data_IF_066450276834
#
_entry.id   IF_066450276834
#
_cell.length_a   1.000
_cell.length_b   1.000
_cell.length_c   1.000
_cell.angle_alpha   90.00
_cell.angle_beta   90.00
_cell.angle_gamma   90.00
#
_symmetry.space_group_name_H-M   'P 1'
#
loop_
_entity.id
_entity.type
_entity.pdbx_description
1 polymer ?
#
# COMPACT_ATOMS: atom_id res chain seq x y z
N UNK A 1 35.95 -25.51 49.40
CA UNK A 1 36.86 -24.99 49.21
C UNK A 1 36.93 -24.07 48.17
N UNK A 2 36.67 -23.11 47.87
CA UNK A 2 37.07 -21.32 46.58
C UNK A 2 36.80 -21.99 45.40
N UNK A 3 35.74 -21.85 45.08
CA UNK A 3 35.52 -20.32 44.67
C UNK A 3 36.20 -19.06 43.96
N UNK A 4 36.31 -18.87 42.37
CA UNK A 4 36.48 -17.62 42.26
C UNK A 4 37.74 -18.15 41.11
N UNK A 5 37.94 -18.58 40.26
CA UNK A 5 38.17 -18.08 38.86
C UNK A 5 37.40 -16.71 38.38
N UNK A 6 37.54 -15.61 39.02
CA UNK A 6 36.68 -14.56 38.53
C UNK A 6 37.67 -13.60 37.96
N UNK A 7 37.47 -13.32 36.47
CA UNK A 7 37.71 -12.28 35.41
C UNK A 7 38.79 -11.60 36.09
N UNK A 8 40.07 -11.83 35.46
CA UNK A 8 40.91 -10.63 34.86
C UNK A 8 40.37 -10.66 33.85
N UNK A 9 39.41 -9.44 33.78
CA UNK A 9 39.20 -8.20 33.19
C UNK A 9 40.75 -7.22 33.08
N UNK A 10 41.08 -6.54 32.00
CA UNK A 10 42.37 -5.96 32.23
C UNK A 10 41.98 -4.68 32.55
N UNK A 11 41.36 -3.99 33.20
CA UNK A 11 40.54 -2.77 33.45
C UNK A 11 41.22 -0.98 32.41
N UNK A 12 42.39 -1.11 32.64
CA UNK A 12 43.41 -0.47 31.68
C UNK A 12 42.69 -0.97 30.19
N UNK A 13 42.92 -1.84 29.51
CA UNK A 13 42.84 -2.59 28.35
C UNK A 13 41.20 -1.80 27.85
N UNK A 14 40.35 -2.32 28.91
CA UNK A 14 39.16 -2.09 28.77
C UNK A 14 38.84 -0.49 28.36
N UNK A 15 39.24 0.41 29.73
CA UNK A 15 39.38 1.65 29.67
C UNK A 15 40.28 2.47 28.35
N UNK A 16 41.38 2.06 27.76
CA UNK A 16 41.95 2.33 26.84
C UNK A 16 40.90 2.49 25.15
N UNK A 17 40.37 1.27 24.93
CA UNK A 17 39.59 0.76 24.24
C UNK A 17 38.39 1.69 24.32
N UNK A 18 37.65 2.09 25.42
CA UNK A 18 36.76 2.52 25.87
C UNK A 18 36.72 4.21 25.68
N UNK A 19 37.70 4.73 25.55
CA UNK A 19 38.59 5.99 25.38
C UNK A 19 38.54 5.98 24.09
N UNK A 20 39.08 5.14 23.18
CA UNK A 20 39.55 5.34 21.58
C UNK A 20 37.88 5.27 21.06
N UNK A 21 37.16 4.40 21.21
CA UNK A 21 36.17 4.65 20.76
C UNK A 21 34.94 5.73 21.21
N UNK A 22 35.50 6.21 21.93
CA UNK A 22 34.65 7.59 22.50
C UNK A 22 35.28 8.61 21.83
N UNK A 23 36.84 8.78 21.29
CA UNK A 23 36.89 10.01 20.18
C UNK A 23 37.35 9.81 18.94
N UNK A 24 36.93 8.36 18.60
CA UNK A 24 36.35 8.06 17.10
C UNK A 24 35.36 8.62 16.88
N UNK A 25 34.11 8.76 17.99
CA UNK A 25 32.56 8.72 18.13
C UNK A 25 32.94 10.02 17.60
N UNK A 26 33.62 10.87 18.86
CA UNK A 26 33.28 12.09 19.17
C UNK A 26 33.81 12.65 17.28
N UNK A 27 34.76 12.66 16.66
CA UNK A 27 35.58 12.81 15.72
C UNK A 27 34.78 12.59 14.08
N UNK A 28 33.91 11.27 14.57
CA UNK A 28 33.06 11.35 13.41
C UNK A 28 31.76 11.58 13.26
N UNK A 29 31.65 12.27 14.26
CA UNK A 29 29.84 13.01 14.88
C UNK A 29 30.26 14.13 13.62
N UNK A 30 30.73 15.15 13.21
CA UNK A 30 31.16 16.36 12.85
C UNK A 30 31.12 15.98 11.17
N UNK A 31 31.90 14.77 11.31
CA UNK A 31 31.90 13.71 9.77
C UNK A 31 30.08 13.57 8.90
N UNK A 32 29.61 12.84 9.98
CA UNK A 32 28.44 12.61 9.60
C UNK A 32 27.43 13.81 9.44
N UNK A 33 27.63 15.32 10.13
CA UNK A 33 26.72 15.97 10.36
C UNK A 33 27.11 16.55 9.08
N UNK A 34 28.33 16.44 8.63
CA UNK A 34 28.63 17.44 7.35
C UNK A 34 27.75 16.77 5.81
N UNK A 35 28.08 15.65 5.92
CA UNK A 35 27.69 14.40 4.76
C UNK A 35 26.10 14.54 5.21
N UNK A 36 25.77 14.73 6.07
CA UNK A 36 24.17 14.70 6.17
C UNK A 36 23.54 15.85 5.40
N UNK A 37 24.24 17.05 5.70
CA UNK A 37 24.16 18.58 5.37
C UNK A 37 24.23 18.55 3.80
N UNK A 38 25.42 18.24 3.06
CA UNK A 38 25.47 18.23 1.86
C UNK A 38 24.52 16.98 1.31
N UNK A 39 24.11 16.38 1.52
CA UNK A 39 23.48 15.31 1.30
C UNK A 39 21.48 16.22 1.13
N UNK A 40 21.68 16.35 2.30
CA UNK A 40 19.82 17.55 2.37
C UNK A 40 20.08 18.43 1.53
N UNK A 41 21.00 19.42 1.52
CA UNK A 41 20.91 20.41 0.60
C UNK A 41 21.04 20.07 -0.86
N UNK A 42 21.66 19.11 -1.24
CA UNK A 42 21.52 18.21 -2.71
C UNK A 42 20.16 17.79 -3.04
N UNK A 43 20.21 17.08 -2.30
CA UNK A 43 18.47 17.14 -2.32
C UNK A 43 17.43 18.33 -2.55
N UNK A 44 17.28 18.79 -1.74
CA UNK A 44 16.85 20.25 -2.24
C UNK A 44 17.60 20.87 -3.19
N UNK A 45 18.29 21.33 -3.49
CA UNK A 45 18.70 21.76 -4.88
C UNK A 45 18.42 21.11 -6.26
N UNK A 46 18.56 19.62 -6.15
CA UNK A 46 17.69 18.66 -6.98
C UNK A 46 16.40 18.72 -7.34
N UNK A 47 15.96 18.59 -6.11
CA UNK A 47 13.95 18.73 -6.18
C UNK A 47 14.07 20.35 -6.92
N UNK A 48 14.26 21.54 -6.43
CA UNK A 48 15.00 22.70 -6.99
C UNK A 48 14.69 22.87 -8.37
N UNK A 49 15.78 22.50 -9.34
CA UNK A 49 16.04 21.69 -10.82
C UNK A 49 15.03 21.12 -11.25
N UNK A 50 14.72 20.19 -10.88
CA UNK A 50 13.88 19.69 -11.58
C UNK A 50 12.15 19.94 -11.44
N UNK A 51 12.24 20.66 -10.37
CA UNK A 51 10.50 21.54 -10.58
C UNK A 51 10.36 22.67 -11.52
N UNK A 52 12.08 23.35 -12.04
CA UNK A 52 12.42 24.38 -12.61
C UNK A 52 12.46 23.69 -14.17
N UNK A 53 12.88 22.62 -14.35
CA UNK A 53 13.19 21.71 -15.88
C UNK A 53 11.87 21.56 -16.07
N UNK A 54 10.63 20.79 -15.32
CA UNK A 54 9.85 20.06 -15.86
C UNK A 54 8.56 20.63 -14.53
N UNK A 55 8.21 21.82 -14.82
CA UNK A 55 7.10 23.02 -14.71
C UNK A 55 5.63 21.94 -14.31
N UNK A 56 5.35 21.28 -15.40
CA UNK A 56 4.48 20.18 -15.69
C UNK A 56 4.28 18.92 -14.83
N UNK A 57 5.18 18.81 -14.05
CA UNK A 57 4.93 17.44 -13.43
C UNK A 57 4.96 18.05 -11.54
N UNK A 58 4.36 17.20 -10.94
CA UNK A 58 4.33 17.21 -9.52
C UNK A 58 5.28 16.34 -8.78
N UNK A 59 5.91 16.79 -8.72
CA UNK A 59 7.52 16.09 -7.99
C UNK A 59 6.62 15.89 -6.36
N UNK A 60 7.12 14.16 -5.58
CA UNK A 60 6.59 13.32 -5.00
C UNK A 60 8.35 13.86 -3.86
N UNK A 61 8.00 14.64 -2.86
CA UNK A 61 8.76 14.61 -1.82
C UNK A 61 10.14 13.38 -1.06
N UNK A 62 9.03 12.64 -0.79
CA UNK A 62 9.21 11.47 -0.10
C UNK A 62 9.85 10.34 -0.79
N UNK A 63 10.87 9.75 -0.42
CA UNK A 63 11.54 8.61 -0.96
C UNK A 63 11.54 7.58 0.18
N UNK A 64 10.59 6.80 -0.38
CA UNK A 64 10.61 5.64 0.64
C UNK A 64 11.29 4.15 0.01
N UNK A 65 11.70 3.51 1.37
CA UNK A 65 12.36 2.03 0.87
C UNK A 65 12.25 1.45 -0.31
N UNK A 66 10.87 1.42 -0.13
CA UNK A 66 9.73 0.87 -1.64
C UNK A 66 10.29 1.41 -3.00
N UNK A 67 9.54 2.75 -2.77
CA UNK A 67 9.81 3.85 -4.05
C UNK A 67 11.74 3.57 -4.63
N UNK A 68 12.21 3.57 -3.91
CA UNK A 68 14.29 3.29 -3.47
C UNK A 68 14.45 2.18 -4.36
N UNK A 69 13.43 0.82 -4.03
CA UNK A 69 13.74 0.00 -4.58
C UNK A 69 13.16 -0.80 -5.94
N UNK A 70 12.17 0.21 -6.53
CA UNK A 70 11.19 -0.05 -7.62
C UNK A 70 11.83 0.08 -9.00
N UNK A 71 12.35 -1.03 -9.73
CA UNK A 71 12.77 -1.44 -11.06
C UNK A 71 11.25 -1.73 -11.82
N UNK A 72 11.88 -1.27 -13.40
CA UNK A 72 10.82 -1.81 -13.94
C UNK A 72 10.16 -3.35 -14.20
N UNK A 73 11.19 -4.64 -13.71
CA UNK A 73 10.71 -5.50 -13.64
C UNK A 73 10.14 -6.12 -11.79
N UNK A 74 10.18 -4.97 -11.24
CA UNK A 74 9.57 -5.06 -9.65
C UNK A 74 9.42 -3.72 -9.63
N UNK A 75 7.89 -3.17 -10.17
CA UNK A 75 7.14 -1.77 -9.74
C UNK A 75 6.54 -2.25 -8.54
N UNK A 76 6.68 -1.00 -8.00
CA UNK A 76 5.85 -0.93 -6.20
C UNK A 76 4.22 -1.49 -6.12
N UNK A 77 3.89 -2.51 -6.68
CA UNK A 77 2.74 -2.81 -6.85
C UNK A 77 1.69 -3.37 -5.63
N UNK A 78 1.34 -2.83 -4.93
CA UNK A 78 -0.04 -3.73 -3.85
C UNK A 78 -0.78 -4.52 -4.95
N UNK A 79 -0.74 -5.61 -4.63
CA UNK A 79 -1.50 -6.39 -5.30
C UNK A 79 -2.53 -7.20 -4.39
N UNK A 80 -3.91 -7.53 -4.56
CA UNK A 80 -5.03 -7.98 -3.78
C UNK A 80 -5.72 -9.06 -4.93
N UNK A 81 -5.66 -10.19 -4.47
CA UNK A 81 -6.70 -11.10 -4.85
C UNK A 81 -8.01 -11.34 -4.14
N UNK A 82 -9.28 -10.88 -4.59
CA UNK A 82 -10.56 -11.82 -3.41
C UNK A 82 -11.33 -12.15 -4.45
N UNK A 83 -11.77 -13.30 -4.02
CA UNK A 83 -12.71 -14.04 -4.27
C UNK A 83 -14.28 -13.34 -3.72
N UNK A 84 -15.19 -13.00 -4.62
CA UNK A 84 -16.32 -12.36 -4.39
C UNK A 84 -17.66 -13.29 -4.35
N UNK A 85 -18.48 -13.87 -3.81
CA UNK A 85 -19.46 -14.55 -4.16
C UNK A 85 -20.62 -13.23 -4.36
N UNK A 86 -21.20 -13.62 -5.64
CA UNK A 86 -22.60 -12.76 -6.34
C UNK A 86 -22.44 -12.67 -7.69
N UNK A 87 -23.68 -12.14 -8.25
CA UNK A 87 -23.26 -11.75 -9.67
C UNK A 87 -22.48 -10.55 -10.07
N UNK A 88 -21.81 -10.21 -10.61
CA UNK A 88 -20.85 -9.05 -11.50
C UNK A 88 -21.48 -8.47 -12.65
N UNK A 89 -21.31 -7.14 -12.37
CA UNK A 89 -21.91 -5.97 -13.27
C UNK A 89 -20.76 -4.96 -13.63
N UNK A 90 -19.71 -5.41 -14.32
CA UNK A 90 -18.46 -4.53 -14.51
C UNK A 90 -19.29 -3.02 -14.53
N UNK A 91 -19.98 -2.87 -15.37
CA UNK A 91 -20.35 -1.37 -16.10
C UNK A 91 -20.90 -0.48 -14.48
N UNK A 92 -22.26 -1.54 -13.53
CA UNK A 92 -22.25 -0.61 -12.35
C UNK A 92 -20.86 -0.65 -11.35
N UNK A 93 -19.68 -1.51 -11.68
CA UNK A 93 -18.66 -1.41 -10.67
C UNK A 93 -17.47 -0.12 -11.24
N UNK A 94 -17.75 0.14 -12.58
CA UNK A 94 -16.95 1.38 -13.37
C UNK A 94 -17.97 2.49 -12.78
N UNK A 95 -19.20 2.66 -13.09
CA UNK A 95 -19.84 3.43 -12.32
C UNK A 95 -19.73 3.89 -10.70
N UNK A 96 -19.73 3.14 -10.14
CA UNK A 96 -19.36 2.92 -8.53
C UNK A 96 -18.06 3.38 -8.02
N UNK A 97 -17.24 3.10 -8.49
CA UNK A 97 -15.61 3.35 -8.44
C UNK A 97 -15.50 4.73 -9.17
N UNK A 98 -15.85 4.83 -10.17
CA UNK A 98 -15.72 6.28 -10.75
C UNK A 98 -16.49 7.16 -9.70
N UNK A 99 -17.36 7.33 -9.34
CA UNK A 99 -18.24 8.49 -8.61
C UNK A 99 -17.83 7.84 -6.76
N UNK A 100 -17.63 6.67 -6.18
CA UNK A 100 -17.57 7.39 -5.10
C UNK A 100 -16.47 7.27 -4.68
N UNK A 101 -15.54 6.97 -5.38
CA UNK A 101 -13.88 6.99 -5.14
C UNK A 101 -12.77 8.47 -6.41
N UNK A 102 -13.31 7.82 -7.90
CA UNK A 102 -12.76 8.96 -8.46
C UNK A 102 -12.84 10.36 -8.61
N UNK A 103 -14.51 10.34 -8.34
CA UNK A 103 -15.53 11.82 -8.17
C UNK A 103 -15.32 11.84 -7.15
N UNK A 104 -15.08 11.39 -5.78
CA UNK A 104 -15.10 11.74 -4.44
C UNK A 104 -14.46 12.89 -4.03
N UNK A 105 -15.71 13.61 -3.79
CA UNK A 105 -15.27 15.19 -3.07
C UNK A 105 -15.15 15.59 -1.96
N UNK A 106 -13.93 15.90 -0.89
CA UNK A 106 -14.06 16.39 0.34
C UNK A 106 -15.07 17.33 0.49
N UNK A 107 -16.05 17.13 1.14
CA UNK A 107 -17.16 18.49 1.68
C UNK A 107 -16.79 19.72 2.60
N UNK A 108 -15.40 19.32 2.74
CA UNK A 108 -14.68 20.35 3.79
C UNK A 108 -14.09 21.35 2.76
N UNK A 109 -13.41 20.82 1.32
CA UNK A 109 -12.05 21.48 0.90
C UNK A 109 -12.45 21.99 -0.30
N UNK A 110 -13.85 21.22 -0.64
CA UNK A 110 -14.32 21.28 -2.15
C UNK A 110 -12.99 20.91 -3.43
N UNK A 111 -12.07 20.13 -2.83
CA UNK A 111 -11.43 18.87 -3.60
C UNK A 111 -11.61 17.81 -3.44
N UNK A 112 -11.14 17.28 -4.68
CA UNK A 112 -10.79 15.54 -4.65
C UNK A 112 -10.24 15.16 -3.90
N UNK A 113 -10.71 14.15 -2.82
CA UNK A 113 -10.00 13.26 -1.74
C UNK A 113 -9.18 12.77 -2.49
N UNK A 114 -8.89 11.98 -3.83
CA UNK A 114 -7.61 11.44 -4.24
C UNK A 114 -7.49 11.93 -5.91
N UNK A 115 -6.49 13.19 -6.14
CA UNK A 115 -6.69 13.76 -7.29
C UNK A 115 -5.75 12.85 -8.04
N UNK A 116 -4.91 11.90 -7.65
CA UNK A 116 -3.39 11.54 -8.28
C UNK A 116 -4.49 10.17 -8.96
N UNK A 117 -5.49 9.91 -9.02
CA UNK A 117 -5.93 8.33 -9.36
C UNK A 117 -6.27 9.08 -10.96
N UNK A 118 -6.05 10.53 -11.03
CA UNK A 118 -6.21 10.37 -12.79
C UNK A 118 -5.33 10.84 -13.42
N UNK A 119 -4.06 10.73 -12.40
CA UNK A 119 -2.72 11.21 -12.75
C UNK A 119 -1.80 9.94 -12.92
N UNK A 120 -0.84 10.67 -14.20
CA UNK A 120 -0.05 8.99 -14.40
C UNK A 120 1.04 9.18 -13.99
N UNK A 121 1.75 7.97 -13.30
CA UNK A 121 3.19 8.45 -12.39
C UNK A 121 4.36 8.05 -13.18
N UNK A 122 5.09 9.05 -13.21
CA UNK A 122 6.54 9.35 -14.28
C UNK A 122 7.94 9.04 -13.12
N UNK A 123 8.95 9.04 -13.76
CA UNK A 123 10.38 9.04 -13.01
C UNK A 123 10.94 9.61 -14.18
N UNK A 124 11.81 10.50 -13.23
CA UNK A 124 12.49 11.44 -13.94
C UNK A 124 13.84 11.85 -12.79
N UNK A 125 14.86 11.67 -13.38
CA UNK A 125 16.25 11.63 -12.19
C UNK A 125 15.80 10.95 -11.00
N UNK A 126 15.62 9.60 -10.89
CA UNK A 126 15.45 8.40 -9.59
C UNK A 126 14.05 8.72 -8.98
N UNK A 127 13.22 10.25 -9.62
CA UNK A 127 12.41 10.57 -8.70
C UNK A 127 10.99 10.77 -9.15
N UNK A 128 9.72 10.23 -8.66
CA UNK A 128 8.78 9.86 -8.64
C UNK A 128 7.96 11.35 -9.10
N UNK A 129 6.70 11.30 -10.24
CA UNK A 129 6.34 12.61 -10.22
C UNK A 129 5.25 12.38 -11.04
N UNK A 130 3.90 12.59 -10.41
CA UNK A 130 2.48 12.70 -11.01
C UNK A 130 2.42 13.67 -12.33
N UNK A 131 1.73 13.48 -13.50
CA UNK A 131 1.56 14.17 -14.73
C UNK A 131 0.70 14.70 -14.06
N UNK A 132 -0.06 16.11 -14.59
CA UNK A 132 -1.56 16.79 -14.79
C UNK A 132 -2.19 15.37 -15.48
N UNK A 133 -3.54 15.22 -14.77
CA UNK A 133 -4.36 14.92 -14.95
C UNK A 133 -4.65 14.26 -16.40
N UNK A 134 -5.01 12.90 -16.89
CA UNK A 134 -5.08 12.96 -18.57
C UNK A 134 -6.30 13.64 -18.88
N UNK A 135 -6.88 15.08 -19.52
CA UNK A 135 -7.97 14.68 -20.32
C UNK A 135 -8.88 13.76 -20.56
N UNK A 136 -8.13 12.44 -21.38
CA UNK A 136 -8.87 11.17 -21.61
C UNK A 136 -8.72 10.30 -20.49
N UNK A 137 -8.75 10.88 -19.28
CA UNK A 137 -9.11 9.46 -18.24
C UNK A 137 -10.21 8.54 -18.39
N UNK A 138 -9.94 7.58 -18.74
CA UNK A 138 -11.43 6.87 -18.64
C UNK A 138 -11.52 5.66 -17.69
N UNK A 139 -12.61 5.23 -16.97
CA UNK A 139 -12.57 4.05 -16.34
C UNK A 139 -12.55 2.97 -16.52
N UNK A 140 -12.94 2.90 -17.97
CA UNK A 140 -12.39 1.39 -19.08
C UNK A 140 -11.49 0.88 -18.80
N UNK A 141 -10.27 1.77 -18.79
CA UNK A 141 -9.20 1.40 -19.21
C UNK A 141 -7.99 0.76 -17.82
N UNK A 142 -9.25 1.18 -16.42
CA UNK A 142 -9.05 0.96 -15.30
C UNK A 142 -9.96 -0.06 -14.46
N UNK A 143 -11.06 -0.15 -14.93
CA UNK A 143 -12.02 -1.51 -14.43
C UNK A 143 -11.98 -2.52 -15.81
N UNK A 144 -11.47 -3.35 -16.03
CA UNK A 144 -11.33 -4.38 -17.11
C UNK A 144 -12.02 -5.42 -16.41
N UNK A 145 -12.88 -6.23 -17.68
CA UNK A 145 -12.99 -7.67 -17.75
C UNK A 145 -12.52 -8.76 -18.32
N UNK A 146 -11.59 -9.72 -17.55
CA UNK A 146 -10.87 -10.55 -18.53
C UNK A 146 -11.97 -11.18 -19.24
N UNK A 147 -12.34 -11.19 -20.35
CA UNK A 147 -13.21 -11.93 -21.28
C UNK A 147 -11.85 -13.02 -21.94
N UNK A 148 -12.46 -14.17 -21.83
CA UNK A 148 -11.38 -15.26 -22.77
C UNK A 148 -11.93 -16.76 -21.87
N UNK A 149 -10.99 -17.82 -22.05
CA UNK A 149 -11.35 -19.15 -22.55
C UNK A 149 -11.62 -19.37 -20.42
N UNK A 150 -12.70 -20.15 -20.78
CA UNK A 150 -13.47 -20.80 -19.32
C UNK A 150 -12.13 -21.20 -17.96
N UNK A 151 -12.36 -20.24 -17.02
CA UNK A 151 -12.01 -20.67 -15.71
C UNK A 151 -12.62 -21.42 -15.13
N UNK A 152 -12.34 -23.00 -15.04
CA UNK A 152 -13.28 -23.30 -14.05
C UNK A 152 -12.33 -23.99 -12.97
N UNK A 153 -11.06 -23.90 -12.92
CA UNK A 153 -10.13 -24.72 -11.84
C UNK A 153 -9.48 -23.44 -10.93
N UNK A 154 -9.16 -23.66 -9.99
CA UNK A 154 -8.41 -22.35 -9.02
C UNK A 154 -6.71 -22.24 -9.86
N UNK A 155 -6.45 -23.28 -10.37
CA UNK A 155 -5.22 -23.13 -11.32
C UNK A 155 -5.37 -22.20 -12.48
N UNK A 156 -6.37 -22.35 -13.04
CA UNK A 156 -6.56 -21.31 -14.71
C UNK A 156 -7.01 -20.41 -13.80
N UNK A 157 -7.25 -19.92 -12.70
CA UNK A 157 -7.36 -18.41 -11.90
C UNK A 157 -6.21 -17.56 -11.79
N UNK A 158 -5.21 -18.89 -10.78
CA UNK A 158 -4.27 -18.38 -10.67
C UNK A 158 -3.23 -18.05 -11.86
N UNK A 159 -3.18 -18.85 -12.86
CA UNK A 159 -2.65 -19.04 -14.16
C UNK A 159 -3.41 -17.41 -15.02
N UNK A 160 -4.74 -16.76 -14.93
CA UNK A 160 -5.11 -15.60 -15.87
C UNK A 160 -4.48 -14.48 -14.79
N UNK A 161 -4.30 -14.77 -13.11
CA UNK A 161 -3.94 -13.75 -12.45
C UNK A 161 -2.22 -13.53 -12.94
N UNK A 162 -1.55 -14.55 -13.02
CA UNK A 162 0.18 -14.26 -13.44
C UNK A 162 0.15 -13.72 -14.72
N UNK A 163 -0.97 -13.95 -15.92
CA UNK A 163 -0.60 -13.44 -16.89
C UNK A 163 -1.11 -11.96 -16.74
N UNK A 164 -2.18 -11.93 -16.11
CA UNK A 164 -2.36 -9.97 -15.71
C UNK A 164 -1.39 -9.28 -14.78
N UNK A 165 -0.73 -9.95 -14.19
CA UNK A 165 0.67 -9.73 -13.49
C UNK A 165 2.22 -9.12 -14.24
N UNK A 166 2.45 -10.13 -14.95
CA UNK A 166 3.18 -10.17 -16.16
C UNK A 166 2.89 -9.08 -17.26
N UNK A 167 2.27 -8.81 -17.95
CA UNK A 167 1.81 -8.12 -18.46
C UNK A 167 1.99 -6.57 -18.10
N UNK A 168 1.53 -6.40 -16.59
CA UNK A 168 1.87 -5.00 -16.08
C UNK A 168 0.49 -3.94 -16.63
N UNK A 169 0.96 -2.49 -16.22
CA UNK A 169 0.21 -1.63 -16.02
C UNK A 169 0.74 -0.60 -17.35
N UNK A 170 0.12 -0.16 -18.49
CA UNK A 170 1.03 0.67 -19.05
C UNK A 170 1.16 1.93 -18.35
N UNK A 171 2.55 3.03 -18.77
CA UNK A 171 3.19 3.64 -18.37
C UNK A 171 2.50 5.08 -18.44
N UNK A 172 1.56 5.16 -19.93
CA UNK A 172 0.73 6.44 -20.08
C UNK A 172 -0.38 6.63 -19.38
N UNK A 173 -1.00 4.88 -18.39
CA UNK A 173 -2.44 5.28 -17.03
C UNK A 173 -1.71 5.72 -16.48
N UNK A 174 -2.65 6.30 -15.55
CA UNK A 174 -2.85 5.87 -13.71
C UNK A 174 -2.23 4.60 -13.41
N UNK A 175 -1.22 4.26 -12.59
CA UNK A 175 -0.86 3.04 -12.08
C UNK A 175 -1.41 2.37 -11.33
N UNK A 176 -2.82 2.11 -11.50
CA UNK A 176 -4.22 1.23 -10.82
C UNK A 176 -4.67 0.40 -11.75
N UNK A 177 -5.75 -0.58 -11.45
CA UNK A 177 -5.95 -1.12 -12.63
C UNK A 177 -6.85 -2.06 -11.56
N UNK A 178 -7.71 -2.43 -11.73
CA UNK A 178 -8.36 -3.32 -11.28
C UNK A 178 -9.26 -4.79 -12.42
N UNK A 179 -9.16 -5.48 -12.28
CA UNK A 179 -9.46 -6.80 -13.34
C UNK A 179 -10.52 -7.50 -12.97
N UNK A 180 -11.33 -8.15 -13.16
CA UNK A 180 -12.77 -8.72 -12.90
C UNK A 180 -12.03 -10.44 -13.80
N UNK A 181 -11.84 -11.36 -13.02
CA UNK A 181 -12.12 -12.59 -13.49
C UNK A 181 -13.41 -13.60 -13.79
N UNK A 182 -14.37 -13.68 -14.78
CA UNK A 182 -15.55 -14.33 -14.15
C UNK A 182 -15.08 -15.61 -14.25
N UNK A 183 -15.84 -16.33 -12.97
CA UNK A 183 -15.91 -18.00 -13.18
C UNK A 183 -16.97 -18.66 -14.04
N UNK A 184 -17.05 -19.34 -14.91
CA UNK A 184 -17.80 -20.10 -15.36
C UNK A 184 -19.17 -20.74 -14.90
N UNK A 185 -18.77 -21.41 -13.83
CA UNK A 185 -19.32 -22.22 -13.19
C UNK A 185 -19.51 -22.35 -11.80
N UNK A 186 -20.65 -21.17 -11.31
CA UNK A 186 -21.18 -20.44 -10.14
C UNK A 186 -21.51 -19.02 -9.98
N UNK A 187 -21.64 -18.68 -9.12
CA UNK A 187 -22.42 -17.59 -8.93
C UNK A 187 -21.00 -16.40 -7.70
N UNK A 188 -19.68 -16.80 -8.45
CA UNK A 188 -18.99 -16.56 -7.69
C UNK A 188 -17.76 -15.33 -8.83
N UNK A 189 -16.84 -14.69 -8.73
CA UNK A 189 -15.99 -13.96 -9.62
C UNK A 189 -14.93 -13.73 -8.83
N UNK A 190 -13.31 -13.49 -9.63
CA UNK A 190 -11.70 -13.36 -9.01
C UNK A 190 -12.18 -11.82 -9.03
N UNK A 191 -11.85 -10.63 -8.23
CA UNK A 191 -11.08 -9.23 -8.58
C UNK A 191 -9.68 -9.46 -8.16
N UNK A 192 -8.89 -8.77 -9.44
CA UNK A 192 -7.42 -8.39 -9.18
C UNK A 192 -7.51 -7.36 -8.97
N UNK A 193 -7.47 -7.02 -7.61
CA UNK A 193 -6.69 -5.19 -7.40
C UNK A 193 -5.28 -5.03 -7.52
N UNK A 194 -4.87 -4.08 -8.13
CA UNK A 194 -3.57 -3.32 -8.47
C UNK A 194 -3.19 -2.08 -7.87
N UNK A 195 -2.43 -1.70 -7.61
CA UNK A 195 -2.09 -0.08 -7.48
C UNK A 195 -0.90 -0.19 -6.53
N UNK A 196 -0.10 1.46 -7.24
CA UNK A 196 1.37 1.81 -7.28
C UNK A 196 1.38 2.27 -5.69
N UNK A 197 2.21 1.60 -4.66
CA UNK A 197 2.11 2.13 -3.15
C UNK A 197 2.17 3.41 -2.77
N UNK A 198 2.59 4.33 -4.40
CA UNK A 198 2.76 6.24 -3.98
C UNK A 198 1.22 6.44 -3.69
N UNK A 199 0.24 5.62 -4.13
CA UNK A 199 -0.82 6.60 -4.12
C UNK A 199 -1.15 6.31 -2.39
N UNK A 200 -1.25 5.28 -1.57
CA UNK A 200 -0.99 5.61 -0.13
C UNK A 200 -0.53 5.70 -0.13
N UNK A 201 0.79 6.61 0.44
CA UNK A 201 1.49 7.06 0.63
C UNK A 201 1.73 8.86 0.26
N UNK A 202 1.36 8.84 -0.69
CA UNK A 202 0.84 10.62 -1.03
C UNK A 202 -0.58 11.39 -1.21
N UNK A 203 -1.58 10.46 -1.59
CA UNK A 203 -3.14 10.63 -1.02
C UNK A 203 -4.52 10.06 0.01
N UNK A 204 -2.70 8.82 0.54
CA UNK A 204 -3.52 8.13 1.91
C UNK A 204 -4.44 7.25 1.44
N UNK A 205 -4.97 6.44 0.11
CA UNK A 205 -5.79 5.84 -0.41
C UNK A 205 -5.55 4.34 0.41
N UNK A 206 -6.57 3.80 0.69
CA UNK A 206 -6.41 2.88 1.94
C UNK A 206 -6.94 1.64 1.14
N UNK A 207 -6.33 0.16 0.99
CA UNK A 207 -6.98 -1.34 0.76
C UNK A 207 -8.56 -0.73 1.04
N UNK A 208 -9.07 -0.62 1.92
CA UNK A 208 -10.22 -0.38 2.18
C UNK A 208 -11.57 0.56 1.24
N UNK A 209 -10.75 1.47 1.00
CA UNK A 209 -11.56 2.93 0.38
C UNK A 209 -11.62 2.44 -1.59
N UNK A 210 -10.47 1.56 -1.58
CA UNK A 210 -10.69 0.94 -3.15
C UNK A 210 -11.47 -0.18 -2.78
N UNK A 211 -11.77 -0.78 -2.21
CA UNK A 211 -12.56 -2.39 -2.25
C UNK A 211 -13.88 -1.59 -1.49
N UNK A 212 -14.24 -0.56 -1.08
CA UNK A 212 -15.55 0.13 -1.48
C UNK A 212 -16.03 -0.36 0.12
N UNK A 213 -14.94 -1.53 0.89
CA UNK A 213 -15.53 -1.77 2.17
C UNK A 213 -16.03 -0.42 3.31
N UNK A 214 -17.10 -0.46 3.42
CA UNK A 214 -17.92 0.50 4.45
C UNK A 214 -17.47 -0.01 5.94
N UNK A 215 -16.97 1.33 6.65
CA UNK A 215 -16.25 0.45 8.36
C UNK A 215 -17.31 -0.26 8.63
N UNK A 216 -18.49 0.02 8.62
CA UNK A 216 -19.77 -0.67 9.87
C UNK A 216 -19.75 -2.34 9.05
N UNK A 217 -19.04 -3.02 7.75
CA UNK A 217 -18.71 -4.28 7.37
C UNK A 217 -17.72 -4.96 8.01
N UNK A 218 -16.66 -4.08 8.47
CA UNK A 218 -15.67 -4.80 9.37
C UNK A 218 -16.02 -5.36 10.48
N UNK A 219 -17.40 -5.18 11.21
CA UNK A 219 -17.08 -6.17 12.58
C UNK A 219 -17.52 -7.46 12.23
N UNK A 220 -16.13 -8.03 12.24
CA UNK A 220 -15.97 -9.53 11.85
C UNK A 220 -16.55 -10.02 13.37
N UNK A 221 -18.03 -10.81 13.38
CA UNK A 221 -17.63 -11.59 14.56
C UNK A 221 -17.04 -12.88 13.87
N UNK A 222 -15.98 -12.67 15.32
CA UNK A 222 -14.97 -13.67 15.36
C UNK A 222 -15.72 -15.21 15.56
N UNK A 223 -15.52 -16.12 15.03
CA UNK A 223 -16.23 -17.18 15.15
C UNK A 223 -15.71 -18.07 16.49
N UNK A 224 -16.66 -18.51 16.67
CA UNK A 224 -16.90 -19.10 18.05
C UNK A 224 -15.76 -19.32 18.59
N UNK A 225 -15.07 -19.56 20.06
CA UNK A 225 -14.32 -19.81 20.90
C UNK A 225 -15.74 -20.81 22.20
N UNK A 226 -16.03 -21.58 22.42
CA UNK A 226 -16.82 -21.73 22.94
C UNK A 226 -16.59 -22.59 24.62
N UNK A 227 -16.89 -22.29 25.45
CA UNK A 227 -17.34 -22.85 26.80
C UNK A 227 -17.00 -22.16 27.76
N UNK A 228 -17.91 -21.64 28.61
CA UNK A 228 -18.50 -21.26 29.46
C UNK A 228 -19.89 -21.01 30.27
N UNK A 229 -20.50 -21.97 30.41
CA UNK A 229 -21.67 -22.23 30.73
C UNK A 229 -21.30 -22.01 32.20
N UNK A 230 -22.11 -21.44 32.79
CA UNK A 230 -22.58 -20.85 34.24
C UNK A 230 -23.52 -20.16 34.71
N UNK A 231 -24.57 -20.43 33.79
CA UNK A 231 -25.93 -19.61 34.80
C UNK A 231 -26.35 -20.53 36.08
N UNK A 232 -25.77 -19.79 37.10
CA UNK A 232 -26.75 -19.46 38.64
C UNK A 232 -28.04 -18.99 38.98
N UNK A 233 -28.90 -19.90 38.90
CA UNK A 233 -29.75 -19.57 40.10
C UNK A 233 -30.75 -17.85 40.10
N UNK A 234 -31.80 -18.20 39.42
CA UNK A 234 -33.42 -17.41 39.80
C UNK A 234 -33.83 -18.42 40.33
N UNK A 235 -34.68 -18.25 41.57
CA UNK A 235 -35.85 -18.81 42.11
C UNK A 235 -36.84 -18.46 41.70
N UNK A 236 -37.64 -19.28 41.24
CA UNK A 236 -39.22 -19.42 41.32
C UNK A 236 -40.26 -19.81 42.39
N UNK A 237 -40.32 -19.29 43.05
CA UNK A 237 -41.29 -19.74 44.30
C UNK A 237 -42.19 -18.87 44.39
N UNK A 238 -43.52 -19.87 43.72
CA UNK A 238 -45.15 -19.42 44.37
C UNK A 238 -45.52 -18.00 43.95
N UNK A 239 -46.80 -17.90 44.10
CA UNK A 239 -48.09 -18.82 43.76
C UNK A 239 -49.17 -18.45 43.43
N UNK A 240 -50.10 -19.68 43.58
CA UNK A 240 -51.24 -19.53 42.13
C UNK A 240 -52.52 -19.06 42.86
N UNK A 241 -53.62 -18.34 42.29
CA UNK A 241 -54.57 -19.55 41.61
C UNK A 241 -54.86 -18.84 40.24
#
# INVERSE_FOLDING_TARGET
MSTDDEERHHPLRDTMFTWMSFMLSVVSIPAFCFCYLTTSIGRFVLLRILKSKFPELEFIKSVSIRSAMDTPSNTGYIVVLLKVNGDFNVDLMRHTIQTDIVDKYDRTSGRLCFPHLRCCLTKKWMRYAWTKPSKNFSIDNHVIELVGKNTVTEDDIMQRVNEVITEGIPAELPQWQITVIPVDEGDTFYMLVRIHHLYASEDGIGLSELLLLKPDDLNWKQPGGGGGGGGGEDDDDDDRP
#
